data_IF_236784298090
#
_entry.id   IF_236784298090
#
_cell.length_a   1.000
_cell.length_b   1.000
_cell.length_c   1.000
_cell.angle_alpha   90.00
_cell.angle_beta   90.00
_cell.angle_gamma   90.00
#
_symmetry.space_group_name_H-M   'P 1'
#
loop_
_entity.id
_entity.type
_entity.pdbx_description
1 polymer ?
#
# COMPACT_ATOMS: atom_id res chain seq x y z
N UNK A 1 63.28 54.70 -41.41
CA UNK A 1 63.61 54.14 -41.07
C UNK A 1 63.60 54.13 -39.41
N UNK A 2 62.64 53.64 -39.11
CA UNK A 2 62.55 51.93 -38.70
C UNK A 2 62.67 51.35 -37.65
N UNK A 3 61.28 50.93 -36.89
CA UNK A 3 61.24 50.15 -35.21
C UNK A 3 60.71 50.92 -34.39
N UNK A 4 59.67 50.91 -34.46
CA UNK A 4 59.54 50.44 -32.69
C UNK A 4 57.90 50.14 -32.44
N UNK A 5 57.72 48.40 -32.95
CA UNK A 5 56.27 48.19 -33.05
C UNK A 5 56.06 47.26 -31.55
N UNK A 6 54.71 47.58 -31.19
CA UNK A 6 54.74 46.37 -29.73
C UNK A 6 54.06 46.80 -29.00
N UNK A 7 52.40 46.96 -28.56
CA UNK A 7 51.83 46.24 -27.75
C UNK A 7 51.87 46.36 -25.73
N UNK A 8 51.83 46.93 -25.02
CA UNK A 8 51.01 47.06 -24.05
C UNK A 8 50.26 47.90 -23.10
N UNK A 9 48.98 47.65 -23.34
CA UNK A 9 47.58 47.34 -22.33
C UNK A 9 48.13 48.17 -21.13
N UNK A 10 47.21 49.08 -21.03
CA UNK A 10 45.60 49.35 -20.82
C UNK A 10 45.98 48.30 -19.08
N UNK A 11 45.74 48.82 -18.03
CA UNK A 11 45.38 48.45 -16.90
C UNK A 11 45.48 49.83 -15.58
N UNK A 12 44.31 50.48 -15.97
CA UNK A 12 43.69 51.14 -14.61
C UNK A 12 43.45 50.21 -13.64
N UNK A 13 44.35 50.56 -12.31
CA UNK A 13 43.98 49.47 -10.87
C UNK A 13 42.51 49.63 -10.17
N UNK A 14 41.76 49.03 -11.19
CA UNK A 14 40.45 48.21 -10.73
C UNK A 14 40.78 47.68 -8.98
N UNK A 15 40.05 48.76 -8.39
CA UNK A 15 40.74 48.31 -6.64
C UNK A 15 39.76 46.85 -6.24
N UNK A 16 40.40 45.85 -6.56
CA UNK A 16 39.47 44.33 -5.74
C UNK A 16 38.79 44.49 -5.23
N UNK A 17 38.98 45.40 -3.67
CA UNK A 17 38.20 45.74 -2.58
C UNK A 17 37.13 46.18 -2.72
N UNK A 18 37.07 46.98 -3.60
CA UNK A 18 35.63 48.13 -3.80
C UNK A 18 34.49 46.62 -4.10
N UNK A 19 35.06 45.83 -5.41
CA UNK A 19 34.38 44.80 -5.59
C UNK A 19 33.89 43.54 -4.71
N UNK A 20 34.64 42.97 -3.57
CA UNK A 20 34.69 42.28 -2.82
C UNK A 20 33.57 42.99 -1.74
N UNK A 21 33.65 44.10 -1.04
CA UNK A 21 32.78 44.77 -0.34
C UNK A 21 31.19 44.95 -0.89
N UNK A 22 30.90 44.98 -2.34
CA UNK A 22 29.63 45.39 -3.49
C UNK A 22 29.36 43.64 -2.83
N UNK A 23 30.25 42.98 -3.15
CA UNK A 23 29.60 41.11 -3.71
C UNK A 23 29.24 40.40 -2.16
N UNK A 24 29.76 41.01 -1.15
CA UNK A 24 29.38 41.06 0.49
C UNK A 24 28.32 41.76 0.88
N UNK A 25 27.95 42.49 0.15
CA UNK A 25 26.69 43.14 0.65
C UNK A 25 25.33 43.12 0.00
N UNK A 26 25.70 42.82 -1.35
CA UNK A 26 24.45 42.10 -2.01
C UNK A 26 24.26 40.23 -1.39
N UNK A 27 25.17 39.74 -0.59
CA UNK A 27 25.00 38.46 0.19
C UNK A 27 24.40 38.45 1.31
N UNK A 28 24.22 39.63 1.76
CA UNK A 28 23.56 40.01 3.49
C UNK A 28 22.59 40.58 3.29
N UNK A 29 21.62 39.78 2.81
CA UNK A 29 20.23 40.17 3.32
C UNK A 29 19.00 39.07 3.80
N UNK A 30 19.27 37.73 5.12
CA UNK A 30 18.66 37.87 5.21
C UNK A 30 18.01 38.26 6.58
N UNK A 31 16.70 38.94 6.23
CA UNK A 31 16.51 39.78 7.73
C UNK A 31 15.16 38.60 8.03
N UNK A 32 14.97 38.62 9.29
CA UNK A 32 13.56 37.62 9.83
C UNK A 32 12.17 37.80 9.59
N UNK A 33 11.45 36.91 10.15
CA UNK A 33 10.39 36.88 10.01
C UNK A 33 9.33 38.21 10.36
N UNK A 34 8.25 38.50 9.35
CA UNK A 34 7.10 39.44 9.55
C UNK A 34 5.98 37.97 9.75
N UNK A 35 5.24 37.91 10.47
CA UNK A 35 3.99 37.59 10.83
C UNK A 35 2.82 39.15 10.78
N UNK A 36 2.59 39.06 9.90
CA UNK A 36 1.53 39.86 9.78
C UNK A 36 0.03 38.83 9.80
N UNK A 37 -0.87 39.07 11.03
CA UNK A 37 -2.26 38.54 11.56
C UNK A 37 -3.26 38.96 10.99
N UNK A 38 -4.07 37.80 10.34
CA UNK A 38 -5.55 37.49 10.68
C UNK A 38 -6.28 38.61 9.93
N UNK A 39 -6.70 37.66 8.46
CA UNK A 39 -8.14 37.87 8.36
C UNK A 39 -8.70 36.73 7.88
N UNK A 40 -9.17 35.68 9.16
CA UNK A 40 -10.53 34.91 8.71
C UNK A 40 -11.19 34.92 7.95
N UNK A 41 -11.19 33.96 7.39
CA UNK A 41 -12.40 33.48 7.03
C UNK A 41 -12.58 31.65 6.77
N UNK A 42 -12.92 31.14 7.67
CA UNK A 42 -12.65 29.31 7.96
C UNK A 42 -14.02 29.75 7.21
N UNK A 43 -14.69 29.46 5.87
CA UNK A 43 -15.65 28.78 5.19
C UNK A 43 -15.87 27.15 5.41
N UNK A 44 -16.91 27.28 6.68
CA UNK A 44 -16.95 25.86 7.39
C UNK A 44 -18.22 25.79 6.07
N UNK A 45 -18.28 25.20 5.20
CA UNK A 45 -19.22 24.30 4.62
C UNK A 45 -19.01 22.59 4.60
N UNK A 46 -18.69 22.51 6.11
CA UNK A 46 -19.35 20.75 5.89
C UNK A 46 -20.83 20.59 5.80
N UNK A 47 -20.68 20.80 4.23
CA UNK A 47 -22.05 19.18 3.86
C UNK A 47 -21.37 18.16 4.74
N UNK A 48 -22.13 17.97 5.97
CA UNK A 48 -22.71 16.53 6.28
C UNK A 48 -23.58 16.32 4.87
N UNK A 49 -23.11 15.53 4.49
CA UNK A 49 -23.94 14.27 3.64
C UNK A 49 -22.87 13.63 4.48
N UNK A 50 -23.93 12.85 5.13
CA UNK A 50 -23.74 11.70 5.62
C UNK A 50 -24.42 10.40 4.52
N UNK A 51 -23.17 10.71 3.60
CA UNK A 51 -22.40 9.15 3.57
C UNK A 51 -22.52 8.37 4.42
N UNK A 52 -23.78 7.46 4.79
CA UNK A 52 -24.01 6.31 5.62
C UNK A 52 -22.89 5.42 5.22
N UNK A 53 -21.64 6.05 6.03
CA UNK A 53 -20.38 4.83 6.01
C UNK A 53 -21.51 3.72 6.46
N UNK A 54 -22.15 2.61 5.36
CA UNK A 54 -22.21 1.50 5.26
C UNK A 54 -21.12 0.77 5.87
N UNK A 55 -20.99 0.05 7.39
CA UNK A 55 -19.76 -0.05 7.61
C UNK A 55 -19.53 -1.23 7.10
N UNK A 56 -18.49 -1.09 5.88
CA UNK A 56 -18.23 -2.60 4.76
C UNK A 56 -17.83 -3.46 6.09
N UNK A 57 -18.74 -4.42 6.23
CA UNK A 57 -18.46 -5.21 7.33
C UNK A 57 -17.15 -5.67 6.55
N UNK A 58 -16.00 -5.77 7.55
CA UNK A 58 -14.85 -5.57 7.34
C UNK A 58 -14.20 -7.33 7.28
N UNK A 59 -15.21 -7.70 6.08
CA UNK A 59 -14.80 -9.24 5.56
C UNK A 59 -14.37 -8.69 4.41
N UNK A 60 -13.23 -8.71 4.22
CA UNK A 60 -12.42 -7.67 3.18
C UNK A 60 -12.77 -9.06 2.01
N UNK A 61 -13.61 -8.67 0.64
CA UNK A 61 -13.87 -9.16 0.23
C UNK A 61 -12.40 -9.65 -1.07
N UNK A 62 -11.31 -9.20 -0.97
CA UNK A 62 -10.04 -9.59 -0.80
C UNK A 62 -9.44 -10.58 -0.50
N UNK A 63 -9.50 -11.58 0.68
CA UNK A 63 -9.89 -12.77 1.41
C UNK A 63 -11.00 -13.36 1.04
N UNK A 64 -12.16 -13.33 1.20
CA UNK A 64 -12.99 -14.05 0.29
C UNK A 64 -12.55 -14.71 -1.38
N UNK A 65 -11.88 -13.77 -2.10
CA UNK A 65 -11.38 -14.09 -3.38
C UNK A 65 -9.94 -14.80 -3.57
N UNK A 66 -9.07 -14.63 -2.63
CA UNK A 66 -8.10 -15.66 -2.53
C UNK A 66 -8.38 -16.82 -1.60
N UNK A 67 -9.44 -17.10 -1.13
CA UNK A 67 -9.83 -18.40 -0.87
C UNK A 67 -10.76 -19.14 -2.01
N UNK A 68 -11.37 -18.53 -2.32
CA UNK A 68 -12.09 -19.20 -3.97
C UNK A 68 -10.98 -19.57 -5.38
N UNK A 69 -9.73 -18.91 -5.06
CA UNK A 69 -9.02 -19.25 -6.06
C UNK A 69 -7.90 -19.97 -5.65
N UNK A 70 -7.53 -20.02 -3.82
CA UNK A 70 -7.39 -21.57 -3.40
C UNK A 70 -7.76 -22.61 -3.57
N UNK A 71 -9.12 -22.59 -3.10
CA UNK A 71 -9.97 -23.88 -2.68
C UNK A 71 -10.12 -24.90 -4.58
N UNK A 72 -10.29 -23.45 -5.04
CA UNK A 72 -10.35 -24.30 -6.70
C UNK A 72 -9.18 -24.61 -7.45
N UNK A 73 -8.08 -24.22 -7.07
CA UNK A 73 -6.81 -24.35 -7.19
C UNK A 73 -6.42 -25.80 -6.47
N UNK A 74 -5.80 -26.22 -5.67
CA UNK A 74 -5.78 -26.97 -4.91
C UNK A 74 -6.89 -28.31 -4.32
N UNK A 75 -7.11 -29.71 -4.45
CA UNK A 75 -7.93 -30.42 -4.15
C UNK A 75 -8.11 -30.74 -3.19
N UNK A 76 -7.93 -30.26 -1.89
CA UNK A 76 -7.77 -30.60 -0.46
C UNK A 76 -9.47 -30.87 -0.08
N UNK A 77 -9.54 -31.74 1.24
CA UNK A 77 -10.46 -32.21 1.58
C UNK A 77 -11.06 -30.84 2.21
N UNK A 78 -12.57 -30.54 2.16
CA UNK A 78 -12.62 -29.11 2.66
C UNK A 78 -13.86 -29.22 4.06
N UNK A 79 -13.91 -30.61 4.10
CA UNK A 79 -14.73 -31.16 5.36
C UNK A 79 -13.68 -32.65 5.72
N UNK A 80 -13.74 -32.27 7.44
CA UNK A 80 -13.02 -33.03 8.20
C UNK A 80 -13.26 -34.13 8.38
N UNK A 81 -12.42 -35.10 8.17
CA UNK A 81 -12.54 -36.79 8.29
C UNK A 81 -13.06 -37.10 8.76
N UNK A 82 -12.77 -37.05 10.47
CA UNK A 82 -13.52 -37.70 11.57
C UNK A 82 -14.86 -37.62 11.61
N UNK A 83 -15.81 -36.25 11.47
CA UNK A 83 -16.90 -35.98 11.60
C UNK A 83 -17.66 -36.72 10.48
N UNK A 84 -17.38 -36.52 9.32
CA UNK A 84 -17.79 -37.22 7.80
C UNK A 84 -17.57 -39.05 8.31
N UNK A 85 -16.66 -39.37 8.75
CA UNK A 85 -16.33 -41.11 9.29
C UNK A 85 -17.77 -40.99 9.79
N UNK A 86 -18.11 -40.66 11.19
CA UNK A 86 -18.95 -40.82 12.11
C UNK A 86 -20.38 -40.42 11.24
N UNK A 87 -20.64 -39.65 10.46
CA UNK A 87 -22.18 -39.28 10.21
C UNK A 87 -22.21 -41.04 8.71
N UNK A 88 -21.00 -41.27 8.19
CA UNK A 88 -21.39 -42.34 7.06
C UNK A 88 -21.64 -43.55 8.77
N UNK A 89 -20.87 -43.49 9.37
CA UNK A 89 -21.45 -44.87 10.12
C UNK A 89 -22.86 -44.69 10.69
N UNK A 90 -23.06 -43.46 11.23
CA UNK A 90 -24.53 -43.69 11.56
C UNK A 90 -25.33 -44.13 10.58
N UNK A 91 -25.70 -43.45 9.40
CA UNK A 91 -26.14 -43.78 7.95
C UNK A 91 -26.07 -45.05 8.08
N UNK A 92 -24.97 -46.21 7.86
CA UNK A 92 -24.68 -47.36 8.00
C UNK A 92 -25.50 -48.01 8.76
N UNK A 93 -25.14 -48.01 9.86
CA UNK A 93 -26.07 -48.42 10.88
C UNK A 93 -27.13 -48.60 10.66
N UNK A 94 -28.16 -47.57 10.02
CA UNK A 94 -29.65 -47.58 9.66
C UNK A 94 -30.19 -49.02 9.20
N UNK A 95 -29.10 -49.09 7.97
CA UNK A 95 -29.41 -50.27 6.97
C UNK A 95 -28.73 -51.27 7.56
N UNK A 96 -28.18 -51.52 7.90
CA UNK A 96 -27.41 -52.94 8.82
C UNK A 96 -26.40 -52.52 10.00
N UNK A 97 -26.55 -53.20 11.23
CA UNK A 97 -25.69 -52.94 12.14
C UNK A 97 -24.41 -53.53 12.20
N UNK A 98 -24.07 -54.37 11.26
CA UNK A 98 -23.07 -54.98 11.56
C UNK A 98 -21.59 -54.67 10.06
N UNK A 99 -21.88 -53.51 9.61
CA UNK A 99 -21.12 -53.37 8.61
C UNK A 99 -19.51 -53.30 9.00
N UNK A 100 -18.43 -53.40 8.47
CA UNK A 100 -17.36 -52.99 8.35
C UNK A 100 -17.19 -52.01 7.10
N UNK A 101 -16.83 -50.97 7.49
CA UNK A 101 -16.34 -49.86 6.76
C UNK A 101 -14.81 -50.37 6.55
N UNK A 102 -14.05 -50.26 4.76
CA UNK A 102 -12.65 -49.89 4.86
C UNK A 102 -12.65 -48.56 4.83
N UNK A 103 -11.30 -47.85 5.16
CA UNK A 103 -11.01 -46.65 5.43
C UNK A 103 -10.55 -46.30 4.13
N UNK A 104 -10.19 -46.99 3.33
CA UNK A 104 -10.46 -46.37 1.45
C UNK A 104 -11.70 -45.95 1.40
N UNK A 105 -12.94 -46.87 1.40
CA UNK A 105 -14.39 -46.62 1.05
C UNK A 105 -14.63 -45.42 1.53
N UNK A 106 -14.29 -44.85 2.74
CA UNK A 106 -14.84 -43.47 3.36
C UNK A 106 -14.15 -42.45 3.10
N UNK A 107 -12.71 -42.70 2.09
CA UNK A 107 -12.33 -41.68 1.36
C UNK A 107 -12.85 -41.64 0.58
N UNK A 108 -13.16 -42.47 -1.01
CA UNK A 108 -13.77 -42.45 -1.67
C UNK A 108 -15.50 -42.13 -1.63
N UNK A 109 -15.77 -42.40 -0.79
CA UNK A 109 -17.69 -41.43 -0.53
C UNK A 109 -17.10 -40.27 -0.23
N UNK A 110 -16.35 -39.64 0.71
CA UNK A 110 -15.88 -38.30 0.77
C UNK A 110 -15.57 -37.23 -0.89
N UNK A 111 -14.63 -38.39 -1.46
CA UNK A 111 -14.39 -37.69 -2.65
C UNK A 111 -15.64 -37.50 -3.61
N UNK A 112 -16.42 -38.91 -3.71
CA UNK A 112 -17.37 -38.25 -4.60
C UNK A 112 -18.96 -37.20 -3.67
N UNK A 113 -18.76 -36.65 -2.74
CA UNK A 113 -19.38 -36.16 -2.06
C UNK A 113 -19.17 -34.76 -2.12
N UNK A 114 -17.75 -34.19 -2.43
CA UNK A 114 -17.17 -32.78 -2.21
C UNK A 114 -16.89 -32.68 -4.04
N UNK A 115 -16.90 -33.71 -4.84
CA UNK A 115 -16.94 -33.33 -6.18
C UNK A 115 -17.94 -32.81 -6.87
#
# INVERSE_FOLDING_TARGET
>A
MGWASSKEALAAEFDASAVAKMLREMARTKQTARNSTDEKAPRKQIAIKAAQKCTSHRWSGNVSLREIRHYQKFTELLIRKLPFQRLVREIVRDFKTDLRIQRSAVSALQEASEA
#
